data_IF_200629508900
#
_entry.id   IF_200629508900
#
_cell.length_a   1.000
_cell.length_b   1.000
_cell.length_c   1.000
_cell.angle_alpha   90.00
_cell.angle_beta   90.00
_cell.angle_gamma   90.00
#
_symmetry.space_group_name_H-M   'P 1'
#
loop_
_entity.id
_entity.type
_entity.pdbx_description
1 polymer ?
#
# COMPACT_ATOMS: atom_id res chain seq x y z
N UNK A 1 -20.39 -26.35 22.10
CA UNK A 1 -20.07 -24.80 20.99
C UNK A 1 -18.99 -24.93 20.56
N UNK A 2 -18.49 -25.42 19.58
CA UNK A 2 -17.18 -25.76 19.03
C UNK A 2 -16.60 -24.63 17.97
N UNK A 3 -16.29 -23.25 18.28
CA UNK A 3 -15.25 -22.45 17.51
C UNK A 3 -13.76 -23.22 17.19
N UNK A 4 -14.15 -23.93 15.80
CA UNK A 4 -12.72 -24.72 14.82
C UNK A 4 -12.55 -22.86 13.99
N UNK A 5 -11.65 -22.17 14.49
CA UNK A 5 -11.04 -20.91 14.18
C UNK A 5 -10.51 -21.65 13.01
N UNK A 6 -11.06 -21.28 11.44
CA UNK A 6 -10.44 -22.18 10.41
C UNK A 6 -8.88 -21.06 10.34
N UNK A 7 -7.28 -21.91 10.50
CA UNK A 7 -6.94 -21.80 10.49
C UNK A 7 -6.25 -21.88 9.20
N UNK A 8 -6.46 -21.41 8.23
CA UNK A 8 -5.72 -21.88 6.64
C UNK A 8 -6.12 -21.42 5.54
N UNK A 9 -6.48 -20.02 5.93
CA UNK A 9 -6.13 -19.06 4.47
C UNK A 9 -4.71 -18.19 4.64
N UNK A 10 -3.85 -19.04 4.85
CA UNK A 10 -2.35 -18.64 4.25
C UNK A 10 -2.13 -19.27 3.08
N UNK A 11 -2.26 -19.89 1.83
CA UNK A 11 -0.84 -18.87 0.98
C UNK A 11 -1.50 -19.06 -0.26
N UNK A 12 -2.20 -17.45 -0.44
CA UNK A 12 -1.99 -17.20 -1.77
C UNK A 12 -3.37 -16.39 -1.71
N UNK A 13 -3.30 -15.45 -1.28
CA UNK A 13 -4.42 -14.12 -1.81
C UNK A 13 -4.11 -13.90 -2.99
N UNK A 14 -5.57 -14.13 -3.52
CA UNK A 14 -4.92 -14.19 -5.18
C UNK A 14 -4.69 -12.55 -5.74
N UNK A 15 -4.28 -12.90 -6.58
CA UNK A 15 -3.22 -11.68 -7.78
C UNK A 15 -4.83 -10.29 -7.20
N UNK A 16 -6.02 -10.37 -7.51
CA UNK A 16 -7.00 -9.35 -7.06
C UNK A 16 -6.94 -9.10 -5.79
N UNK A 17 -6.58 -10.11 -4.51
CA UNK A 17 -6.63 -9.74 -2.81
C UNK A 17 -5.36 -9.00 -2.76
N UNK A 18 -4.00 -9.40 -3.90
CA UNK A 18 -2.87 -8.62 -3.43
C UNK A 18 -3.08 -7.70 -3.95
N UNK A 19 -3.88 -7.09 -5.13
CA UNK A 19 -3.99 -5.87 -5.62
C UNK A 19 -4.95 -4.70 -4.48
N UNK A 20 -6.11 -5.26 -4.05
CA UNK A 20 -6.55 -4.77 -3.37
C UNK A 20 -5.95 -4.48 -1.85
N UNK A 21 -5.07 -5.18 -1.45
CA UNK A 21 -4.15 -4.85 0.01
C UNK A 21 -3.29 -3.25 -0.56
N UNK A 22 -2.63 -3.70 -1.62
CA UNK A 22 -1.78 -2.50 -2.02
C UNK A 22 -2.46 -1.43 -2.38
N UNK A 23 -3.54 -1.20 -3.31
CA UNK A 23 -4.34 -0.20 -3.13
C UNK A 23 -5.11 0.57 -2.06
N UNK A 24 -5.07 -0.35 -0.72
CA UNK A 24 -5.66 0.29 0.66
C UNK A 24 -4.43 0.72 0.95
N UNK A 25 -3.24 0.36 1.15
CA UNK A 25 -1.89 1.00 1.51
C UNK A 25 -1.84 1.76 0.64
N UNK A 26 -1.99 2.38 -0.39
CA UNK A 26 -1.82 3.28 -0.96
C UNK A 26 -2.79 4.83 -0.45
N UNK A 27 -4.06 4.38 -0.61
CA UNK A 27 -4.87 5.25 -0.06
C UNK A 27 -4.98 5.79 1.11
N UNK A 28 -4.17 4.38 2.23
CA UNK A 28 -3.93 5.23 3.71
C UNK A 28 -2.61 6.24 3.68
N UNK A 29 -2.13 5.82 3.02
CA UNK A 29 -0.25 6.87 2.74
C UNK A 29 -0.92 8.21 2.30
N UNK A 30 -1.57 8.42 1.33
CA UNK A 30 -1.70 9.42 0.73
C UNK A 30 -2.87 10.38 1.70
N UNK A 31 -3.84 9.39 2.84
CA UNK A 31 -4.73 10.14 3.15
C UNK A 31 -3.73 10.98 4.81
N UNK A 32 -2.99 10.01 5.23
CA UNK A 32 -1.53 10.35 6.41
C UNK A 32 -0.83 11.94 5.43
N UNK A 33 -0.34 11.44 4.27
CA UNK A 33 -0.25 12.95 3.49
C UNK A 33 -0.78 14.08 3.77
N UNK A 34 -2.10 14.10 3.53
CA UNK A 34 -3.14 14.92 3.60
C UNK A 34 -3.17 15.88 4.88
N UNK A 35 -3.36 14.88 5.93
CA UNK A 35 -3.69 15.30 7.10
C UNK A 35 -2.56 16.08 7.39
N UNK A 36 -1.20 15.43 7.47
CA UNK A 36 0.02 16.69 7.72
C UNK A 36 0.22 17.47 7.12
N UNK A 37 -0.34 17.72 5.73
CA UNK A 37 -0.52 19.07 5.12
C UNK A 37 1.50 18.71 4.18
N UNK A 38 1.10 17.49 3.44
CA UNK A 38 2.15 17.74 2.73
C UNK A 38 1.77 16.69 1.91
N UNK A 39 1.37 17.05 0.66
CA UNK A 39 0.47 16.19 -0.31
C UNK A 39 1.68 15.60 -1.19
N UNK A 40 1.22 14.06 -1.81
CA UNK A 40 2.25 13.91 -1.70
C UNK A 40 2.91 14.10 -3.64
N UNK A 41 4.04 14.39 -3.97
CA UNK A 41 4.23 14.57 -5.06
C UNK A 41 3.87 14.17 -6.21
N UNK A 42 4.17 14.61 -7.81
CA UNK A 42 3.69 13.85 -8.94
C UNK A 42 4.63 12.48 -8.88
N UNK A 43 6.15 12.50 -9.01
CA UNK A 43 7.04 11.21 -8.54
C UNK A 43 6.27 10.42 -7.75
N UNK A 44 6.45 10.91 -6.52
CA UNK A 44 5.66 10.01 -5.49
C UNK A 44 4.38 9.08 -5.78
N UNK A 45 3.60 9.70 -6.66
CA UNK A 45 2.01 9.57 -7.01
C UNK A 45 2.46 8.59 -8.15
N UNK A 46 3.41 8.77 -8.58
CA UNK A 46 3.42 7.67 -9.86
C UNK A 46 4.56 6.58 -9.72
N UNK A 47 4.95 6.39 -8.43
CA UNK A 47 5.68 5.31 -7.92
C UNK A 47 4.61 4.34 -7.02
N UNK A 48 4.36 5.21 -6.88
CA UNK A 48 2.84 4.84 -5.87
C UNK A 48 1.67 3.71 -6.29
N UNK A 49 1.42 3.68 -7.79
CA UNK A 49 0.73 3.70 -9.34
C UNK A 49 1.02 2.73 -9.18
N UNK A 50 2.51 2.59 -9.32
CA UNK A 50 3.33 0.88 -10.10
C UNK A 50 3.56 -0.06 -9.07
N UNK A 51 3.49 0.90 -7.47
CA UNK A 51 3.30 -0.20 -6.47
C UNK A 51 2.05 -1.26 -6.89
N UNK A 52 0.38 -0.16 -6.66
CA UNK A 52 -0.27 -1.15 -7.18
C UNK A 52 -0.64 -1.73 -8.22
N UNK A 53 0.16 -1.56 -9.39
CA UNK A 53 0.09 -2.50 -10.19
C UNK A 53 0.69 -4.00 -9.89
N UNK A 54 1.69 -3.66 -9.37
CA UNK A 54 3.20 -4.76 -8.70
C UNK A 54 3.90 -4.65 -9.74
N UNK A 55 4.62 -3.69 -10.33
CA UNK A 55 5.40 -3.22 -10.85
C UNK A 55 6.93 -3.01 -10.48
N UNK A 56 6.70 -2.40 -8.71
CA UNK A 56 7.22 -1.98 -8.14
C UNK A 56 7.48 -2.43 -6.40
N UNK A 57 8.40 -2.82 -5.94
CA UNK A 57 8.45 -3.37 -4.58
C UNK A 57 7.84 -1.85 -3.62
N UNK A 58 7.81 -2.50 -2.34
CA UNK A 58 6.48 -1.17 -1.11
C UNK A 58 7.79 -0.53 -0.63
N UNK A 59 8.88 -1.02 -0.71
CA UNK A 59 9.76 -0.15 -0.38
C UNK A 59 9.85 0.72 -0.69
N UNK A 60 10.56 1.11 -2.37
CA UNK A 60 11.19 1.85 -3.31
C UNK A 60 10.15 2.61 -3.62
N UNK A 61 8.53 2.37 -3.39
CA UNK A 61 7.73 2.84 -3.84
C UNK A 61 7.43 4.52 -2.87
N UNK A 62 7.21 3.60 -1.42
CA UNK A 62 7.15 4.54 -0.74
C UNK A 62 8.23 5.70 -0.28
N UNK A 63 9.50 5.02 -0.52
CA UNK A 63 10.49 6.29 -0.13
C UNK A 63 10.28 7.41 -0.52
N UNK A 64 9.93 7.93 -1.45
CA UNK A 64 9.45 8.83 -2.30
C UNK A 64 8.77 10.24 -1.14
N UNK A 65 7.90 9.09 -0.38
CA UNK A 65 7.38 10.08 0.62
C UNK A 65 7.28 10.29 2.03
N UNK A 66 8.67 9.72 1.82
CA UNK A 66 9.88 10.16 3.49
C UNK A 66 10.94 11.02 2.51
N UNK A 67 10.97 11.75 1.77
CA UNK A 67 12.41 12.17 1.14
C UNK A 67 12.01 13.63 1.77
N UNK A 68 10.43 14.27 1.96
CA UNK A 68 9.86 15.16 2.21
C UNK A 68 9.43 15.56 3.56
N UNK A 69 10.54 15.00 4.82
CA UNK A 69 10.48 14.59 5.85
C UNK A 69 11.40 15.35 6.90
N UNK A 70 12.65 14.66 6.02
CA UNK A 70 13.87 15.71 6.36
C UNK A 70 13.92 17.14 6.17
#
# INVERSE_FOLDING_TARGET
MNFQASSSLDQSAGPAAARAARQREVETALLVQTLCGQPASPDALARLRRYEAGELPREQAFMALYEGLM
#
